data_IF_536528003071
#
_entry.id   IF_536528003071
#
_cell.length_a   1.000
_cell.length_b   1.000
_cell.length_c   1.000
_cell.angle_alpha   90.00
_cell.angle_beta   90.00
_cell.angle_gamma   90.00
#
_symmetry.space_group_name_H-M   'P 1'
#
loop_
_entity.id
_entity.type
_entity.pdbx_description
1 polymer ?
#
# COMPACT_ATOMS: atom_id res chain seq x y z
N UNK A 1 -3.73 40.25 -36.52
CA UNK A 1 -3.29 39.22 -35.45
C UNK A 1 -1.56 38.75 -35.81
N UNK A 2 -0.36 38.98 -35.33
CA UNK A 2 0.71 38.83 -36.21
C UNK A 2 1.18 37.56 -35.41
N UNK A 3 1.57 36.36 -35.87
CA UNK A 3 1.97 35.27 -35.91
C UNK A 3 3.65 35.54 -35.69
N UNK A 4 4.10 35.09 -34.89
CA UNK A 4 5.40 35.22 -34.33
C UNK A 4 6.16 33.70 -34.42
N UNK A 5 6.97 32.84 -34.91
CA UNK A 5 7.26 31.38 -34.90
C UNK A 5 8.57 31.74 -33.78
N UNK A 6 9.08 30.98 -33.01
CA UNK A 6 10.12 30.64 -31.84
C UNK A 6 10.28 29.70 -32.17
N UNK A 7 12.04 29.08 -32.47
CA UNK A 7 12.36 27.94 -32.07
C UNK A 7 13.39 27.81 -30.54
N UNK A 8 13.02 26.46 -30.26
CA UNK A 8 13.40 25.92 -29.20
C UNK A 8 14.03 24.95 -29.13
N UNK A 9 15.53 24.58 -28.21
CA UNK A 9 16.40 23.22 -27.96
C UNK A 9 15.41 22.87 -26.98
N UNK A 10 15.28 21.73 -26.96
CA UNK A 10 14.93 20.85 -25.95
C UNK A 10 15.47 19.60 -25.73
N UNK A 11 15.29 19.52 -24.39
CA UNK A 11 16.43 18.27 -24.07
C UNK A 11 15.37 17.12 -23.23
N UNK A 12 15.41 15.97 -22.91
CA UNK A 12 15.43 14.88 -22.18
C UNK A 12 16.22 15.10 -20.92
N UNK A 13 15.34 14.72 -19.71
CA UNK A 13 15.91 14.85 -18.14
C UNK A 13 17.17 14.46 -18.47
N UNK A 14 17.60 13.53 -18.92
CA UNK A 14 18.90 12.77 -18.74
C UNK A 14 20.04 13.76 -19.37
N UNK A 15 19.53 14.44 -20.28
CA UNK A 15 20.98 15.31 -20.66
C UNK A 15 21.19 16.71 -20.33
N UNK A 16 20.13 17.30 -19.35
CA UNK A 16 20.08 17.96 -18.34
C UNK A 16 21.15 18.57 -17.69
N UNK A 17 21.64 19.58 -17.06
CA UNK A 17 23.08 19.24 -16.15
C UNK A 17 21.89 18.54 -14.85
N UNK A 18 22.58 18.43 -13.60
CA UNK A 18 22.48 18.17 -12.32
C UNK A 18 21.48 19.30 -11.31
N UNK A 19 21.69 20.72 -11.83
CA UNK A 19 21.19 21.78 -11.17
C UNK A 19 19.65 21.71 -11.63
N UNK A 20 19.84 21.76 -13.36
CA UNK A 20 18.51 21.39 -14.21
C UNK A 20 17.65 20.74 -13.65
N UNK A 21 18.05 19.37 -13.75
CA UNK A 21 17.48 17.82 -12.62
C UNK A 21 16.96 18.30 -11.81
N UNK A 22 17.37 19.07 -10.74
CA UNK A 22 16.78 19.01 -9.26
C UNK A 22 16.04 20.35 -9.46
N UNK A 23 15.81 21.31 -10.26
CA UNK A 23 15.04 22.62 -10.55
C UNK A 23 13.38 21.72 -11.08
N UNK A 24 13.72 20.47 -11.90
CA UNK A 24 12.68 20.05 -12.91
C UNK A 24 12.35 19.09 -11.78
N UNK A 25 12.87 18.41 -11.04
CA UNK A 25 12.32 17.39 -9.65
C UNK A 25 11.33 18.51 -8.94
N UNK A 26 11.99 19.45 -8.10
CA UNK A 26 11.77 20.31 -6.85
C UNK A 26 10.31 21.21 -7.68
N UNK A 27 10.13 21.28 -9.10
CA UNK A 27 8.60 22.16 -9.36
C UNK A 27 8.01 20.98 -9.70
N UNK A 28 8.29 19.59 -10.08
CA UNK A 28 7.32 18.38 -9.96
C UNK A 28 6.77 18.13 -8.72
N UNK A 29 7.73 17.89 -7.96
CA UNK A 29 7.29 18.34 -6.48
C UNK A 29 6.16 18.78 -5.80
N UNK A 30 6.62 20.29 -6.08
CA UNK A 30 5.50 20.84 -5.93
C UNK A 30 3.70 20.74 -6.18
N UNK A 31 3.75 20.18 -7.12
CA UNK A 31 2.31 19.79 -7.84
C UNK A 31 2.11 18.29 -7.51
N UNK A 32 2.54 17.54 -6.71
CA UNK A 32 3.10 15.88 -6.91
C UNK A 32 1.42 15.54 -5.90
N UNK A 33 0.78 15.10 -6.79
CA UNK A 33 -0.56 14.56 -5.73
C UNK A 33 -0.51 13.25 -5.69
N UNK A 34 -0.18 11.85 -4.52
CA UNK A 34 -0.16 11.44 -4.35
C UNK A 34 -1.51 10.31 -4.28
N UNK A 35 -1.52 9.67 -5.50
CA UNK A 35 -2.41 8.81 -6.54
C UNK A 35 -2.76 7.42 -5.60
N UNK A 36 -2.72 7.04 -4.58
CA UNK A 36 -2.48 5.42 -4.15
C UNK A 36 -3.39 6.46 -3.00
N UNK A 37 -3.74 7.12 -2.18
CA UNK A 37 -4.21 7.93 -0.84
C UNK A 37 -5.93 6.72 -0.70
N UNK A 38 -6.41 6.65 -1.43
CA UNK A 38 -7.59 6.11 -1.25
C UNK A 38 -7.98 4.98 -1.80
N UNK A 39 -6.82 3.61 -2.41
CA UNK A 39 -6.71 2.65 -2.35
C UNK A 39 -6.22 2.42 -0.78
N UNK A 40 -5.07 3.11 -0.01
CA UNK A 40 -4.45 2.47 1.14
C UNK A 40 -5.71 2.67 2.03
N UNK A 41 -6.34 3.91 1.81
CA UNK A 41 -7.58 4.02 3.05
C UNK A 41 -8.99 2.90 2.87
N UNK A 42 -9.04 2.48 1.56
CA UNK A 42 -9.98 0.94 1.64
C UNK A 42 -9.29 -0.28 2.27
N UNK A 43 -7.95 -0.57 2.21
CA UNK A 43 -7.28 -1.60 2.70
C UNK A 43 -7.44 -1.41 3.80
N UNK A 44 -7.04 -0.54 4.51
CA UNK A 44 -7.43 -0.22 5.72
C UNK A 44 -8.75 0.00 6.44
N UNK A 45 -9.62 0.69 6.15
CA UNK A 45 -11.01 0.26 6.35
C UNK A 45 -11.74 -1.26 6.40
N UNK A 46 -10.79 -2.12 5.14
CA UNK A 46 -11.38 -3.32 5.38
C UNK A 46 -10.46 -4.34 6.51
N UNK A 47 -9.58 -4.25 6.90
CA UNK A 47 -8.97 -4.44 7.84
C UNK A 47 -9.96 -4.14 8.96
N UNK A 48 -10.27 -3.05 9.95
CA UNK A 48 -11.15 -2.49 10.57
C UNK A 48 -11.85 -3.12 10.72
N UNK A 49 -13.00 -3.78 9.29
CA UNK A 49 -14.16 -4.54 9.37
C UNK A 49 -14.00 -5.74 9.28
N UNK A 50 -12.61 -6.36 9.45
CA UNK A 50 -12.26 -7.94 9.08
C UNK A 50 -11.88 -7.95 11.15
N UNK A 51 -11.18 -6.74 11.26
CA UNK A 51 -10.43 -7.19 12.84
C UNK A 51 -11.05 -6.14 13.61
N UNK A 52 -11.76 -6.28 14.87
CA UNK A 52 -12.50 -5.75 15.85
C UNK A 52 -11.67 -4.63 16.46
N UNK A 53 -11.10 -3.61 15.54
CA UNK A 53 -10.27 -2.29 15.97
C UNK A 53 -10.92 -1.40 15.22
N UNK A 54 -10.88 0.03 15.22
CA UNK A 54 -10.88 1.17 14.92
C UNK A 54 -9.85 2.10 14.76
N UNK A 55 -9.43 2.70 13.83
CA UNK A 55 -8.17 3.64 13.64
C UNK A 55 -8.58 5.18 13.77
N UNK A 56 -8.86 5.49 14.38
CA UNK A 56 -9.87 7.17 14.80
C UNK A 56 -8.77 8.20 14.52
N UNK A 57 -7.37 8.40 14.25
CA UNK A 57 -6.19 8.88 13.88
C UNK A 57 -5.18 8.78 13.46
N UNK A 58 -4.45 8.96 11.99
CA UNK A 58 -3.79 9.17 11.14
C UNK A 58 -3.31 10.02 10.63
N UNK A 59 -1.74 9.77 10.39
CA UNK A 59 -1.23 10.25 8.67
C UNK A 59 -0.03 9.71 8.68
N UNK A 60 0.10 9.97 7.16
CA UNK A 60 1.47 9.72 6.83
C UNK A 60 2.07 10.38 5.99
N UNK A 61 2.88 10.73 5.68
CA UNK A 61 3.75 11.59 4.55
C UNK A 61 4.96 10.65 3.91
N UNK A 62 5.72 11.60 2.90
CA UNK A 62 6.78 11.14 2.42
C UNK A 62 7.97 10.60 3.56
N UNK A 63 7.73 11.10 4.96
CA UNK A 63 8.99 10.99 5.67
C UNK A 63 8.50 10.69 7.06
N UNK A 64 7.72 10.66 7.49
CA UNK A 64 7.25 10.10 8.84
C UNK A 64 5.46 9.61 8.81
N UNK A 65 5.17 8.71 9.46
CA UNK A 65 3.87 8.05 9.68
C UNK A 65 3.55 8.62 11.12
N UNK A 66 2.47 8.33 11.26
CA UNK A 66 1.75 8.41 13.19
C UNK A 66 0.05 7.91 12.91
N UNK A 67 0.21 6.95 13.72
CA UNK A 67 -1.50 6.62 13.96
C UNK A 67 -1.97 5.98 15.44
N UNK A 68 -2.83 6.58 15.72
CA UNK A 68 -3.96 5.86 17.27
C UNK A 68 -5.12 4.93 16.73
N UNK A 69 -5.35 3.87 17.27
CA UNK A 69 -5.98 3.25 17.08
C UNK A 69 -7.00 2.53 18.50
N UNK A 70 -8.14 1.86 18.45
CA UNK A 70 -8.86 1.43 19.59
C UNK A 70 -9.40 0.02 19.18
N UNK A 71 -8.92 -0.84 20.08
CA UNK A 71 -9.42 -2.23 20.32
C UNK A 71 -10.58 -2.47 20.67
N UNK A 72 -11.75 -3.14 20.01
CA UNK A 72 -12.80 -3.48 20.79
C UNK A 72 -12.93 -4.73 21.18
N UNK A 73 -11.92 -5.72 21.14
CA UNK A 73 -11.85 -7.32 21.63
C UNK A 73 -12.09 -6.60 23.07
N UNK A 74 -12.09 -8.02 23.86
CA UNK A 74 -12.41 -8.36 25.37
C UNK A 74 -10.88 -7.82 25.67
N UNK A 75 -10.75 -7.90 26.90
CA UNK A 75 -9.22 -7.68 27.80
C UNK A 75 -8.39 -9.00 27.51
N UNK A 76 -9.52 -10.12 27.93
CA UNK A 76 -9.44 -11.36 27.50
C UNK A 76 -8.91 -11.88 26.34
N UNK A 77 -9.66 -11.32 25.33
CA UNK A 77 -8.96 -11.53 23.55
C UNK A 77 -7.76 -10.61 23.32
N UNK A 78 -7.69 -9.82 23.78
CA UNK A 78 -6.54 -8.69 23.62
C UNK A 78 -5.13 -9.58 23.63
N UNK A 79 -5.49 -9.99 24.93
CA UNK A 79 -3.98 -11.03 25.56
C UNK A 79 -4.06 -12.18 25.29
N UNK A 80 -4.57 -12.70 24.34
CA UNK A 80 -4.09 -14.42 23.83
C UNK A 80 -3.15 -13.79 23.22
N UNK A 81 -2.27 -15.22 23.06
CA UNK A 81 -0.96 -15.27 22.90
C UNK A 81 -0.75 -16.91 22.15
N UNK A 82 0.29 -17.03 21.33
CA UNK A 82 0.95 -17.84 20.93
C UNK A 82 0.26 -19.06 20.13
N UNK A 83 -0.34 -20.63 20.48
CA UNK A 83 -1.22 -21.28 20.22
C UNK A 83 -2.70 -21.06 20.18
N UNK A 84 -2.94 -20.27 21.22
CA UNK A 84 -4.49 -19.72 21.63
C UNK A 84 -4.72 -19.14 20.33
N UNK A 85 -4.00 -17.77 20.87
CA UNK A 85 -4.28 -16.78 19.86
C UNK A 85 -4.33 -17.19 18.41
N UNK A 86 -3.01 -18.46 17.91
CA UNK A 86 -3.92 -19.07 16.46
C UNK A 86 -4.72 -19.26 16.07
N UNK A 87 -5.07 -20.46 17.19
CA UNK A 87 -6.87 -21.12 17.35
C UNK A 87 -7.60 -20.05 16.87
N UNK A 88 -7.33 -19.09 18.01
CA UNK A 88 -8.69 -17.94 17.52
C UNK A 88 -8.60 -17.23 16.08
N UNK A 89 -7.73 -16.99 15.61
CA UNK A 89 -7.77 -16.62 14.77
C UNK A 89 -8.34 -17.51 13.38
N UNK A 90 -7.93 -18.68 13.26
CA UNK A 90 -8.08 -19.49 12.39
C UNK A 90 -9.43 -20.14 12.67
N UNK A 91 -10.19 -19.55 13.51
CA UNK A 91 -11.58 -20.67 13.72
C UNK A 91 -12.62 -19.09 13.79
N UNK A 92 -11.99 -17.98 13.31
CA UNK A 92 -12.81 -16.56 13.57
C UNK A 92 -12.73 -15.97 12.18
N UNK A 93 -11.39 -15.98 11.76
CA UNK A 93 -10.76 -15.59 10.52
C UNK A 93 -10.42 -16.11 9.27
N UNK A 94 -10.32 -17.15 9.38
CA UNK A 94 -10.53 -18.35 8.15
C UNK A 94 -10.75 -17.63 6.78
N UNK A 95 -11.58 -17.22 7.08
CA UNK A 95 -12.41 -17.35 5.19
C UNK A 95 -12.27 -15.72 4.91
N UNK A 96 -11.99 -14.98 5.76
CA UNK A 96 -11.55 -13.68 5.44
C UNK A 96 -9.89 -13.32 5.30
N UNK A 97 -8.93 -14.19 5.64
CA UNK A 97 -7.51 -14.45 5.63
C UNK A 97 -7.27 -15.36 4.30
N UNK A 98 -8.17 -16.23 4.08
CA UNK A 98 -7.73 -17.34 2.94
C UNK A 98 -9.41 -17.28 1.82
N UNK A 99 -9.10 -16.92 0.46
CA UNK A 99 -9.91 -17.00 -0.58
C UNK A 99 -9.87 -18.30 -0.89
N UNK A 100 -10.87 -19.21 -0.88
CA UNK A 100 -10.75 -20.87 -1.42
C UNK A 100 -10.76 -20.71 -2.35
N UNK A 101 -10.27 -21.26 -3.80
CA UNK A 101 -10.46 -22.12 -5.05
C UNK A 101 -11.74 -22.67 -5.38
N UNK A 102 -12.18 -21.63 -6.64
CA UNK A 102 -13.60 -22.40 -6.99
C UNK A 102 -13.23 -23.63 -7.84
N UNK A 103 -14.00 -24.72 -7.30
CA UNK A 103 -14.37 -25.79 -8.47
C UNK A 103 -15.07 -26.04 -8.94
N UNK A 104 -15.43 -25.99 -10.46
CA UNK A 104 -16.17 -26.05 -10.63
C UNK A 104 -16.27 -27.87 -11.44
N UNK A 105 -17.78 -28.32 -11.49
CA UNK A 105 -17.61 -29.54 -12.05
C UNK A 105 -17.81 -29.53 -13.12
N UNK A 106 -17.44 -31.09 -14.25
CA UNK A 106 -16.88 -31.23 -15.26
C UNK A 106 -18.21 -30.51 -16.62
N UNK A 107 -19.40 -30.16 -16.02
CA UNK A 107 -20.32 -29.40 -16.89
C UNK A 107 -20.41 -27.95 -16.89
N UNK A 108 -19.33 -27.25 -15.32
CA UNK A 108 -19.27 -25.93 -15.33
C UNK A 108 -21.30 -25.62 -14.70
N UNK A 109 -22.23 -26.35 -14.38
CA UNK A 109 -23.36 -26.13 -14.37
C UNK A 109 -23.21 -26.24 -12.38
N UNK A 110 -22.28 -26.46 -11.62
CA UNK A 110 -22.06 -26.56 -10.10
C UNK A 110 -20.74 -26.07 -9.93
N UNK A 111 -20.89 -25.42 -8.86
CA UNK A 111 -19.27 -24.68 -8.06
C UNK A 111 -19.40 -25.60 -6.74
N UNK A 112 -18.22 -25.65 -6.18
CA UNK A 112 -18.46 -25.56 -4.50
C UNK A 112 -16.82 -24.97 -4.48
N UNK A 113 -16.63 -24.58 -3.11
CA UNK A 113 -15.27 -23.62 -2.37
C UNK A 113 -14.65 -25.12 -2.11
N UNK A 114 -13.17 -24.89 -2.65
CA UNK A 114 -12.22 -25.62 -1.80
C UNK A 114 -11.80 -25.24 -0.06
N UNK A 115 -11.30 -26.68 -0.08
CA UNK A 115 -11.49 -26.37 1.67
C UNK A 115 -9.82 -26.39 2.28
N UNK A 116 -9.05 -26.96 0.89
CA UNK A 116 -7.79 -27.18 1.41
C UNK A 116 -6.83 -26.23 0.65
N UNK A 117 -7.23 -26.15 -0.97
CA UNK A 117 -6.73 -24.96 -1.82
C UNK A 117 -7.00 -23.62 -1.58
N UNK A 118 -6.15 -22.82 -0.71
CA UNK A 118 -6.74 -21.76 -0.37
C UNK A 118 -5.68 -20.56 -0.81
N UNK A 119 -5.57 -19.44 -1.29
CA UNK A 119 -4.64 -18.46 -1.43
C UNK A 119 -4.72 -17.15 -0.20
N UNK A 120 -3.71 -16.68 -0.10
CA UNK A 120 -4.32 -15.33 1.17
C UNK A 120 -3.41 -14.17 0.23
N UNK A 121 -3.62 -14.24 -1.54
CA UNK A 121 -3.05 -13.05 -2.17
C UNK A 121 -4.03 -12.19 -2.20
N UNK A 122 -4.09 -10.74 -1.54
CA UNK A 122 -4.52 -9.40 -1.79
C UNK A 122 -5.77 -10.05 -1.32
N UNK A 123 -6.43 -10.31 -0.01
CA UNK A 123 -7.80 -10.69 0.41
C UNK A 123 -8.60 -9.92 0.73
N UNK A 124 -7.97 -8.83 1.13
CA UNK A 124 -9.23 -7.57 1.69
C UNK A 124 -10.34 -7.06 0.17
N UNK A 125 -9.16 -5.97 -0.17
CA UNK A 125 -9.21 -5.44 -1.34
C UNK A 125 -8.83 -5.81 -2.83
N UNK A 126 -8.52 -6.33 -3.03
CA UNK A 126 -7.13 -7.09 -4.01
C UNK A 126 -6.08 -6.14 -4.43
N UNK A 127 -5.95 -5.16 -3.33
CA UNK A 127 -4.55 -4.00 -3.84
C UNK A 127 -3.40 -4.69 -3.12
N UNK A 128 -2.25 -4.35 -3.21
CA UNK A 128 -0.66 -5.02 -2.73
C UNK A 128 -0.63 -4.42 -1.15
N UNK A 129 -1.47 -3.57 -1.30
CA UNK A 129 -1.56 -3.01 0.45
C UNK A 129 -1.85 -4.32 1.56
N UNK A 130 -3.03 -4.91 0.95
CA UNK A 130 -3.51 -6.19 1.41
C UNK A 130 -2.40 -7.01 2.20
N UNK A 131 -1.49 -7.43 1.49
CA UNK A 131 -0.15 -8.00 2.35
C UNK A 131 0.93 -7.18 3.06
N UNK A 132 0.85 -6.07 3.22
CA UNK A 132 2.18 -5.43 3.90
C UNK A 132 0.61 -5.24 5.07
N UNK A 133 0.14 -4.99 5.44
CA UNK A 133 -1.43 -4.89 6.48
C UNK A 133 -1.29 -6.31 7.02
N UNK A 134 -2.01 -7.40 6.46
CA UNK A 134 -1.95 -8.99 6.68
C UNK A 134 -0.29 -9.41 7.16
N UNK A 135 0.51 -9.41 6.59
CA UNK A 135 2.12 -9.87 6.81
C UNK A 135 1.98 -10.33 8.20
N UNK A 136 2.10 -9.35 9.82
CA UNK A 136 2.38 -9.90 10.42
C UNK A 136 1.16 -10.70 10.55
N UNK A 137 0.08 -11.28 10.60
CA UNK A 137 -0.73 -12.25 11.14
C UNK A 137 -0.53 -13.80 10.42
N UNK A 138 -0.05 -13.08 9.19
CA UNK A 138 0.52 -14.56 8.19
C UNK A 138 1.86 -15.26 9.03
N UNK A 139 2.38 -14.47 9.06
CA UNK A 139 3.65 -14.48 9.89
C UNK A 139 3.48 -15.35 11.62
N UNK A 140 2.73 -14.58 11.71
CA UNK A 140 2.37 -14.87 13.19
C UNK A 140 1.72 -17.10 13.02
N UNK A 141 0.98 -17.17 12.25
CA UNK A 141 0.36 -18.08 11.89
C UNK A 141 0.98 -19.66 11.59
N UNK A 142 2.52 -19.09 10.83
CA UNK A 142 3.49 -19.64 10.28
C UNK A 142 4.33 -20.34 11.51
N UNK A 143 4.80 -18.93 12.14
CA UNK A 143 5.12 -19.53 13.34
C UNK A 143 5.10 -18.58 14.52
N UNK A 144 3.81 -19.49 15.92
CA UNK A 144 3.65 -18.62 16.42
C UNK A 144 4.38 -18.19 17.76
N UNK A 145 4.34 -16.84 18.00
CA UNK A 145 5.47 -16.55 19.20
C UNK A 145 4.21 -16.25 20.69
N UNK A 146 4.87 -14.91 21.29
CA UNK A 146 4.69 -14.75 22.25
C UNK A 146 3.76 -13.79 22.59
N UNK A 147 3.69 -13.50 21.07
CA UNK A 147 3.17 -11.88 20.83
C UNK A 147 1.20 -12.02 21.33
N UNK A 148 0.91 -10.64 21.71
CA UNK A 148 -0.77 -10.97 22.07
C UNK A 148 -1.62 -10.23 20.75
N UNK A 149 -3.15 -10.23 21.06
CA UNK A 149 -3.67 -9.78 19.70
C UNK A 149 -3.62 -8.68 19.47
N UNK A 150 -3.61 -7.95 20.58
CA UNK A 150 -3.29 -6.71 20.45
C UNK A 150 -2.26 -6.08 19.90
N UNK A 151 -0.91 -6.57 20.48
CA UNK A 151 0.74 -6.03 19.89
C UNK A 151 0.55 -6.92 18.21
N UNK A 152 -0.21 -7.90 17.69
CA UNK A 152 -0.09 -8.08 16.43
C UNK A 152 -0.72 -7.31 15.72
N UNK A 153 -1.90 -6.78 16.36
CA UNK A 153 -2.87 -5.37 15.28
C UNK A 153 -1.83 -4.20 14.60
N UNK A 154 -0.90 -4.01 16.31
CA UNK A 154 0.29 -2.79 16.56
C UNK A 154 1.43 -3.43 14.99
N UNK A 155 1.64 -3.91 15.20
CA UNK A 155 2.63 -4.93 14.03
C UNK A 155 1.87 -4.73 12.65
N UNK A 156 0.92 -5.20 12.64
CA UNK A 156 -0.35 -4.94 11.39
C UNK A 156 -0.18 -3.38 10.61
N UNK A 157 -0.89 -2.95 11.04
CA UNK A 157 -1.10 -1.32 11.63
C UNK A 157 0.46 -0.33 11.61
N UNK A 158 1.64 -0.72 12.02
CA UNK A 158 2.77 -0.13 11.64
C UNK A 158 3.60 -0.73 10.41
N UNK A 159 3.28 -1.82 9.82
CA UNK A 159 3.83 -2.38 8.76
C UNK A 159 2.98 -1.30 7.59
N UNK A 160 1.70 -1.41 7.69
CA UNK A 160 0.93 -0.60 6.82
C UNK A 160 1.11 0.67 6.70
N UNK A 161 0.93 1.61 7.57
CA UNK A 161 1.68 2.58 7.84
C UNK A 161 3.38 3.13 7.23
N UNK A 162 3.89 2.23 7.08
CA UNK A 162 5.46 2.76 7.11
C UNK A 162 5.57 2.49 5.85
N UNK A 163 4.59 1.06 4.81
CA UNK A 163 4.64 0.88 3.44
C UNK A 163 4.36 2.11 2.75
N UNK A 164 2.97 2.70 3.57
CA UNK A 164 2.52 4.12 2.56
C UNK A 164 3.40 5.35 2.65
N UNK A 165 4.50 5.50 3.96
CA UNK A 165 5.02 6.29 3.91
C UNK A 165 6.43 6.19 2.71
N UNK A 166 7.11 4.85 3.19
CA UNK A 166 8.09 4.24 2.41
C UNK A 166 7.86 4.44 0.34
N UNK A 167 6.18 4.18 0.31
CA UNK A 167 5.72 4.30 -0.83
C UNK A 167 5.73 5.81 -1.40
N UNK A 168 5.34 6.40 -0.66
CA UNK A 168 4.83 8.20 -0.99
C UNK A 168 6.04 8.58 -1.33
N UNK A 169 7.33 8.37 -0.32
CA UNK A 169 8.60 8.70 -0.45
C UNK A 169 9.61 8.02 -2.09
N UNK A 170 9.64 6.87 -1.90
CA UNK A 170 9.70 6.50 -3.41
C UNK A 170 9.36 7.39 -4.65
N UNK A 171 7.84 7.63 -4.72
CA UNK A 171 7.34 8.12 -5.99
C UNK A 171 7.86 9.50 -5.63
N UNK A 172 7.93 10.32 -4.79
CA UNK A 172 8.61 11.58 -4.74
C UNK A 172 10.37 11.62 -4.54
N UNK A 173 10.72 10.66 -4.90
CA UNK A 173 12.11 10.48 -5.23
C UNK A 173 12.35 10.80 -6.69
N UNK A 174 13.98 11.59 -6.64
CA UNK A 174 14.32 11.55 -8.68
C UNK A 174 14.30 10.72 -9.44
N UNK A 175 14.24 9.45 -8.66
CA UNK A 175 14.27 7.99 -9.65
C UNK A 175 12.49 7.98 -9.94
N UNK A 176 11.95 7.80 -9.29
CA UNK A 176 10.52 8.00 -9.52
C UNK A 176 10.06 9.05 -10.81
N UNK A 177 10.29 10.17 -10.59
CA UNK A 177 10.55 11.19 -11.35
C UNK A 177 11.22 11.00 -12.88
N UNK A 178 12.45 10.34 -12.53
CA UNK A 178 13.53 10.30 -13.73
C UNK A 178 12.55 9.26 -14.92
N UNK A 179 11.94 8.21 -14.28
CA UNK A 179 11.06 6.96 -14.73
C UNK A 179 10.02 7.89 -15.37
N UNK A 180 9.05 8.37 -14.79
CA UNK A 180 8.01 9.12 -15.13
C UNK A 180 8.22 9.92 -16.64
N UNK A 181 9.41 10.82 -16.57
CA UNK A 181 9.58 11.65 -17.51
C UNK A 181 10.04 11.01 -18.31
N UNK A 182 10.67 9.54 -18.58
CA UNK A 182 10.76 8.87 -19.65
C UNK A 182 9.28 8.42 -20.44
N UNK A 183 8.53 7.58 -19.24
CA UNK A 183 7.33 6.84 -19.51
C UNK A 183 5.96 8.49 -20.27
N UNK A 184 6.05 9.58 -19.83
CA UNK A 184 5.80 10.76 -20.61
C UNK A 184 6.30 11.29 -21.54
N UNK A 185 7.12 10.96 -22.08
CA UNK A 185 8.00 11.57 -23.23
C UNK A 185 8.08 13.22 -22.58
N UNK A 186 8.72 13.65 -21.56
CA UNK A 186 8.88 14.88 -20.98
C UNK A 186 10.06 15.43 -21.33
N UNK A 187 9.80 16.78 -22.44
CA UNK A 187 10.73 17.08 -22.57
C UNK A 187 11.42 18.61 -22.01
N UNK A 188 12.33 19.25 -22.04
CA UNK A 188 12.83 20.15 -20.92
C UNK A 188 13.42 21.29 -21.55
N UNK A 189 13.59 22.67 -21.15
CA UNK A 189 14.31 23.80 -21.77
C UNK A 189 15.86 23.13 -21.08
N UNK A 190 16.75 23.95 -21.65
CA UNK A 190 18.23 23.72 -21.23
C UNK A 190 18.34 24.20 -19.51
N UNK A 191 17.21 24.96 -18.71
CA UNK A 191 17.33 25.54 -17.83
C UNK A 191 16.28 24.66 -16.92
N UNK A 192 15.22 23.32 -17.01
CA UNK A 192 14.88 22.51 -16.19
C UNK A 192 13.32 23.31 -16.46
N UNK A 193 13.09 24.04 -17.11
CA UNK A 193 11.48 24.14 -17.24
C UNK A 193 10.83 23.14 -18.10
N UNK A 194 9.93 22.68 -17.76
CA UNK A 194 9.52 21.74 -18.78
C UNK A 194 7.96 22.25 -19.78
N UNK A 195 8.98 21.84 -21.03
CA UNK A 195 8.19 22.17 -22.22
C UNK A 195 6.73 21.71 -22.45
N UNK A 196 6.38 20.51 -22.19
CA UNK A 196 5.54 19.74 -22.55
C UNK A 196 4.25 18.99 -21.97
#
# INVERSE_FOLDING_TARGET
MRTETRTYEVYNLHELTKEAQAKAHSHWAEHFDYGWADENEKTLQAFEQTFNIKVDRWSYDDYSYWYRFTSHYSEEEDNLKGVRLLKYLVNNYWNDLYIPKTIWGHNYKTKRKSRVFVTNDCVLTGYYMDYEILQPIYDFLKAPDNTTLYELMVKCLNGFFKACRDDMEYQLSEEAFAESCEANNYEFLSDGTLFN
#
